data_IF_016965454222
#
_entry.id   IF_016965454222
#
_cell.length_a   1.000
_cell.length_b   1.000
_cell.length_c   1.000
_cell.angle_alpha   90.00
_cell.angle_beta   90.00
_cell.angle_gamma   90.00
#
_symmetry.space_group_name_H-M   'P 1'
#
loop_
_entity.id
_entity.type
_entity.pdbx_description
1 polymer ?
#
# COMPACT_ATOMS: atom_id res chain seq x y z
N UNK A 1 36.58 43.73 -56.61
CA UNK A 1 37.05 42.89 -55.23
C UNK A 1 35.86 43.15 -54.38
N UNK A 2 35.48 42.32 -53.79
CA UNK A 2 34.26 42.04 -52.61
C UNK A 2 34.45 40.68 -52.34
N UNK A 3 35.38 40.63 -51.13
CA UNK A 3 35.45 39.52 -49.96
C UNK A 3 33.96 39.21 -49.61
N UNK A 4 33.38 38.19 -50.27
CA UNK A 4 31.75 37.47 -49.30
C UNK A 4 32.85 36.54 -48.19
N UNK A 5 32.64 37.22 -46.82
CA UNK A 5 33.25 36.04 -45.64
C UNK A 5 31.26 35.42 -45.40
N UNK A 6 31.48 33.84 -45.91
CA UNK A 6 30.74 33.11 -45.46
C UNK A 6 31.04 32.64 -44.27
N UNK A 7 30.00 32.69 -43.05
CA UNK A 7 30.26 32.41 -42.10
C UNK A 7 28.94 31.41 -41.76
N UNK A 8 30.05 30.01 -40.97
CA UNK A 8 29.09 28.70 -41.38
C UNK A 8 28.58 29.12 -40.29
N UNK A 9 27.15 28.98 -40.00
CA UNK A 9 26.20 29.43 -38.86
C UNK A 9 26.32 27.58 -38.74
N UNK A 10 27.49 27.30 -37.48
CA UNK A 10 27.15 26.08 -36.63
C UNK A 10 25.78 26.11 -36.12
N UNK A 11 24.83 25.15 -36.46
CA UNK A 11 23.70 24.83 -35.54
C UNK A 11 24.46 23.81 -34.69
N UNK A 12 24.12 24.39 -33.46
CA UNK A 12 24.33 23.51 -32.47
C UNK A 12 23.14 23.03 -32.44
N UNK A 13 23.21 22.13 -32.47
CA UNK A 13 22.13 21.00 -32.12
C UNK A 13 22.66 20.83 -30.61
N UNK A 14 22.10 21.66 -29.20
CA UNK A 14 21.73 21.03 -28.53
C UNK A 14 20.54 20.11 -28.45
N UNK A 15 21.75 18.99 -28.10
CA UNK A 15 21.03 17.42 -27.63
C UNK A 15 20.70 17.80 -26.50
N UNK A 16 19.46 17.74 -25.97
CA UNK A 16 18.58 18.03 -24.79
C UNK A 16 19.63 16.68 -24.04
N UNK A 17 19.57 16.87 -22.88
CA UNK A 17 19.47 15.67 -21.94
C UNK A 17 18.36 15.18 -21.99
N UNK A 18 18.91 14.17 -22.82
CA UNK A 18 17.00 13.36 -22.22
C UNK A 18 16.93 13.16 -21.34
N UNK A 19 15.75 13.38 -20.67
CA UNK A 19 15.14 13.38 -19.06
C UNK A 19 15.29 11.86 -19.11
N UNK A 20 16.79 11.78 -18.41
CA UNK A 20 16.86 10.54 -17.36
C UNK A 20 15.66 10.31 -16.75
N UNK A 21 14.17 9.80 -16.68
CA UNK A 21 13.51 9.80 -15.84
C UNK A 21 14.19 8.46 -15.01
N UNK A 22 14.70 9.37 -13.64
CA UNK A 22 14.52 8.56 -12.67
C UNK A 22 13.78 7.14 -12.60
N UNK A 23 14.71 5.64 -13.12
CA UNK A 23 13.34 5.11 -12.36
C UNK A 23 12.76 5.19 -11.53
N UNK A 24 11.05 5.13 -11.16
CA UNK A 24 10.70 5.31 -10.32
C UNK A 24 11.55 4.58 -9.00
N UNK A 25 12.12 4.99 -8.10
CA UNK A 25 12.94 4.13 -7.06
C UNK A 25 12.38 2.85 -7.00
N UNK A 26 13.29 1.73 -7.66
CA UNK A 26 12.86 0.48 -7.67
C UNK A 26 12.75 0.20 -6.73
N UNK A 27 11.27 -0.02 -5.74
CA UNK A 27 11.32 -0.24 -4.93
C UNK A 27 11.66 -1.23 -4.69
N UNK A 28 12.37 -0.84 -3.46
CA UNK A 28 13.21 -1.90 -2.50
C UNK A 28 12.91 -3.33 -3.07
N UNK A 29 13.54 -4.21 -3.97
CA UNK A 29 12.93 -5.32 -3.70
C UNK A 29 12.29 -6.23 -2.71
N UNK A 30 10.98 -5.74 -2.50
CA UNK A 30 9.97 -6.85 -1.58
C UNK A 30 11.00 -7.82 -1.76
N UNK A 31 11.79 -8.80 -0.52
CA UNK A 31 11.89 -9.94 -0.83
C UNK A 31 11.39 -10.86 -1.96
N UNK A 32 12.00 -11.06 -2.85
CA UNK A 32 11.37 -11.88 -4.14
C UNK A 32 10.29 -12.96 -3.61
N UNK A 33 9.95 -13.72 -2.98
CA UNK A 33 9.70 -14.92 -1.77
C UNK A 33 8.62 -13.89 -0.78
N UNK A 34 8.36 -12.59 -0.64
CA UNK A 34 7.60 -12.01 0.21
C UNK A 34 5.75 -12.07 -0.58
N UNK A 35 4.99 -13.01 0.43
CA UNK A 35 3.57 -13.10 -0.53
C UNK A 35 2.77 -12.69 0.57
N UNK A 36 1.67 -12.07 0.23
CA UNK A 36 0.76 -11.28 1.23
C UNK A 36 -0.25 -11.21 0.77
N UNK A 37 -1.11 -12.06 1.59
CA UNK A 37 -2.71 -11.88 1.27
C UNK A 37 -3.44 -10.98 2.54
N UNK A 38 -4.23 -10.11 2.11
CA UNK A 38 -5.09 -9.10 2.70
C UNK A 38 -5.98 -9.28 2.60
N UNK A 39 -7.17 -9.68 3.37
CA UNK A 39 -8.74 -9.74 3.02
C UNK A 39 -9.27 -8.68 4.71
N UNK A 40 -10.26 -8.47 4.20
CA UNK A 40 -11.37 -7.59 5.69
C UNK A 40 -12.23 -8.17 5.53
N UNK A 41 -12.93 -8.15 7.15
CA UNK A 41 -13.77 -9.15 7.70
C UNK A 41 -14.51 -7.97 8.72
N UNK A 42 -15.49 -8.84 9.31
CA UNK A 42 -16.12 -8.47 10.60
C UNK A 42 -15.92 -8.76 11.90
N UNK A 43 -15.20 -10.25 11.84
CA UNK A 43 -15.00 -11.21 12.64
C UNK A 43 -13.89 -11.98 12.54
N UNK A 44 -12.94 -12.25 13.53
CA UNK A 44 -11.62 -13.08 13.62
C UNK A 44 -12.66 -14.27 14.42
N UNK A 45 -12.14 -15.74 13.98
CA UNK A 45 -12.38 -16.93 14.87
C UNK A 45 -10.92 -17.53 14.10
N UNK A 46 -10.28 -18.36 15.45
CA UNK A 46 -9.38 -19.52 15.34
C UNK A 46 -7.94 -19.00 14.50
N UNK A 47 -7.95 -17.66 14.62
CA UNK A 47 -6.78 -16.71 13.68
C UNK A 47 -7.12 -16.89 11.97
N UNK A 48 -8.66 -16.92 12.16
CA UNK A 48 -9.01 -17.08 10.56
C UNK A 48 -10.31 -15.66 10.32
N UNK A 49 -10.39 -15.08 9.23
CA UNK A 49 -10.98 -13.96 9.41
C UNK A 49 -13.01 -14.92 8.83
N UNK A 50 -13.64 -13.92 9.48
CA UNK A 50 -15.35 -14.28 9.51
C UNK A 50 -16.04 -13.35 8.67
N UNK A 51 -16.77 -13.39 7.84
CA UNK A 51 -17.83 -12.02 7.11
C UNK A 51 -16.53 -10.98 6.03
N UNK A 52 -15.87 -12.36 5.77
CA UNK A 52 -15.09 -11.29 4.53
C UNK A 52 -16.09 -10.85 3.32
N UNK A 53 -15.74 -9.63 3.30
CA UNK A 53 -16.56 -9.07 2.21
C UNK A 53 -15.67 -7.72 1.70
N UNK A 54 -16.08 -6.57 0.64
CA UNK A 54 -15.64 -5.91 0.00
C UNK A 54 -16.93 -4.99 0.48
N UNK A 55 -17.68 -5.06 0.69
CA UNK A 55 -18.51 -3.93 1.23
C UNK A 55 -19.19 -4.08 2.79
N UNK A 56 -19.35 -3.41 3.38
CA UNK A 56 -19.86 -3.26 4.88
C UNK A 56 -21.22 -2.26 5.23
N UNK A 57 -22.38 -3.19 5.87
CA UNK A 57 -23.22 -2.09 5.77
C UNK A 57 -23.17 -2.47 7.49
N UNK A 58 -22.52 -1.64 8.12
CA UNK A 58 -22.94 -1.68 9.81
C UNK A 58 -22.90 -0.42 10.67
N UNK A 59 -23.29 -0.51 11.74
CA UNK A 59 -22.93 0.29 12.85
C UNK A 59 -22.22 0.78 13.36
N UNK A 60 -22.33 2.22 14.06
CA UNK A 60 -21.17 3.39 14.08
C UNK A 60 -20.58 2.00 15.76
N UNK A 61 -19.44 1.96 15.73
CA UNK A 61 -19.06 1.38 16.69
C UNK A 61 -18.39 -0.20 16.72
N UNK A 62 -18.63 -0.77 15.00
CA UNK A 62 -18.70 -2.02 14.55
C UNK A 62 -17.22 -2.16 14.61
N UNK A 63 -16.67 -3.38 14.95
CA UNK A 63 -15.25 -3.41 14.38
C UNK A 63 -15.16 -4.08 12.85
N UNK A 64 -14.23 -3.66 12.04
CA UNK A 64 -13.48 -4.30 11.09
C UNK A 64 -12.05 -4.48 11.09
N UNK A 65 -11.92 -6.03 10.86
CA UNK A 65 -10.57 -6.54 11.06
C UNK A 65 -10.19 -6.72 9.69
N UNK A 66 -8.98 -6.44 9.25
CA UNK A 66 -8.29 -6.31 8.42
C UNK A 66 -6.99 -8.10 8.67
N UNK A 67 -7.17 -9.10 8.00
CA UNK A 67 -6.14 -10.20 7.94
C UNK A 67 -5.54 -10.17 7.38
N UNK A 68 -4.16 -10.62 7.54
CA UNK A 68 -2.98 -10.95 6.39
C UNK A 68 -2.60 -12.02 6.66
N UNK A 69 -1.93 -12.55 6.06
CA UNK A 69 -1.05 -13.68 6.09
C UNK A 69 0.09 -13.54 5.13
N UNK A 70 1.13 -13.26 5.67
CA UNK A 70 2.57 -13.28 5.42
C UNK A 70 3.34 -13.73 5.36
N UNK A 71 4.36 -14.17 4.34
CA UNK A 71 5.16 -15.27 3.96
C UNK A 71 6.55 -14.76 3.55
N UNK A 72 7.90 -15.04 3.74
CA UNK A 72 9.10 -14.52 3.32
C UNK A 72 9.61 -13.52 4.01
N UNK A 73 9.08 -13.11 5.15
CA UNK A 73 9.33 -11.91 6.12
C UNK A 73 9.49 -12.50 7.10
N UNK A 74 10.25 -13.72 7.54
CA UNK A 74 10.18 -14.01 8.99
C UNK A 74 11.25 -13.09 10.05
N UNK A 75 11.20 -12.80 10.64
CA UNK A 75 11.89 -11.96 11.92
C UNK A 75 11.68 -10.53 11.44
N UNK A 76 11.10 -10.01 10.83
CA UNK A 76 10.72 -8.67 10.23
C UNK A 76 9.18 -8.06 11.21
N UNK A 77 9.00 -6.86 10.97
CA UNK A 77 7.91 -6.06 11.50
C UNK A 77 7.26 -5.83 10.50
N UNK A 78 5.57 -6.02 10.06
CA UNK A 78 4.94 -5.74 9.37
C UNK A 78 4.15 -4.17 9.88
N UNK A 79 3.69 -3.55 9.50
CA UNK A 79 2.35 -2.32 9.37
C UNK A 79 1.52 -2.59 8.68
N UNK A 80 0.11 -2.99 9.62
CA UNK A 80 -1.54 -2.89 9.05
C UNK A 80 -2.06 -1.65 9.01
N UNK A 81 -2.40 -0.76 7.88
CA UNK A 81 -2.74 0.55 8.27
C UNK A 81 -4.41 0.35 7.23
N UNK A 82 -5.02 0.93 7.82
CA UNK A 82 -6.14 1.48 7.68
C UNK A 82 -6.35 2.95 7.15
N UNK A 83 -6.62 2.93 5.55
CA UNK A 83 -6.70 4.40 5.28
C UNK A 83 -8.29 4.58 4.67
N UNK A 84 -8.67 6.07 5.02
CA UNK A 84 -10.07 6.37 4.47
C UNK A 84 -9.94 7.43 3.15
N UNK A 85 -10.40 7.03 2.01
CA UNK A 85 -10.31 8.25 1.09
C UNK A 85 -8.81 8.82 0.92
N UNK A 86 -7.42 7.65 0.97
CA UNK A 86 -6.38 8.26 0.80
C UNK A 86 -5.75 8.19 1.88
N UNK A 87 -6.28 8.76 3.29
CA UNK A 87 -5.40 9.64 4.09
C UNK A 87 -5.64 8.22 5.44
N UNK A 88 -4.45 8.06 6.10
CA UNK A 88 -4.15 6.82 7.01
C UNK A 88 -5.17 7.68 8.52
N UNK A 89 -6.22 6.61 9.08
CA UNK A 89 -6.61 6.79 10.17
C UNK A 89 -6.37 5.81 10.76
N UNK A 90 -5.68 4.87 11.15
CA UNK A 90 -5.21 3.45 11.80
C UNK A 90 -4.36 2.83 11.33
N UNK A 91 -2.94 2.53 12.20
CA UNK A 91 -2.02 2.07 11.75
C UNK A 91 -1.43 1.00 13.11
N UNK A 92 -1.37 0.02 12.88
CA UNK A 92 -0.70 -1.10 13.92
C UNK A 92 0.53 -1.40 13.27
N UNK A 93 1.71 -1.81 14.27
CA UNK A 93 2.56 -2.56 13.71
C UNK A 93 2.73 -3.79 14.64
N UNK A 94 2.78 -5.36 13.88
CA UNK A 94 3.02 -6.28 14.84
C UNK A 94 4.18 -6.68 13.60
N UNK A 95 5.06 -7.41 14.68
CA UNK A 95 6.42 -8.44 14.32
C UNK A 95 5.42 -9.92 14.15
N UNK A 96 6.38 -10.16 12.71
CA UNK A 96 6.26 -11.12 12.15
C UNK A 96 7.16 -12.41 12.16
N UNK A 97 6.63 -13.56 13.44
CA UNK A 97 7.94 -14.66 14.10
C UNK A 97 7.94 -15.64 13.86
N UNK A 98 7.48 -15.75 12.69
CA UNK A 98 7.22 -16.85 11.96
C UNK A 98 6.77 -17.17 10.37
N UNK A 99 7.01 -17.87 9.15
CA UNK A 99 6.84 -17.78 7.93
C UNK A 99 6.12 -18.99 7.78
N UNK A 100 4.88 -19.15 6.93
CA UNK A 100 4.04 -17.92 7.04
C UNK A 100 3.76 -17.38 8.52
N UNK A 101 2.78 -16.07 8.84
CA UNK A 101 2.17 -15.48 9.40
C UNK A 101 0.81 -14.84 9.17
N UNK A 102 0.43 -15.38 10.10
CA UNK A 102 -1.26 -14.52 9.82
C UNK A 102 -0.90 -13.43 11.32
N UNK A 103 -1.85 -12.07 11.12
CA UNK A 103 -2.17 -11.42 11.55
C UNK A 103 -2.87 -11.19 11.47
N UNK A 104 -3.56 -10.08 12.42
CA UNK A 104 -4.78 -8.58 11.90
C UNK A 104 -4.62 -7.90 13.03
N UNK A 105 -5.48 -6.78 12.34
CA UNK A 105 -5.36 -5.58 12.97
C UNK A 105 -6.80 -5.16 13.02
N UNK A 106 -7.70 -4.37 14.14
CA UNK A 106 -8.81 -4.42 13.41
C UNK A 106 -9.10 -2.76 14.13
N UNK A 107 -10.06 -1.84 13.25
CA UNK A 107 -10.70 -0.75 13.66
C UNK A 107 -12.11 -0.45 13.80
N UNK A 108 -12.31 0.18 15.07
CA UNK A 108 -13.98 0.30 15.49
C UNK A 108 -14.45 1.59 14.22
N UNK A 109 -15.70 1.15 13.56
CA UNK A 109 -15.80 2.62 12.46
C UNK A 109 -16.50 2.99 13.59
N UNK A 110 -16.67 4.56 13.39
CA UNK A 110 -17.67 5.55 13.97
C UNK A 110 -18.22 6.31 13.27
N UNK A 111 -19.42 6.98 13.90
CA UNK A 111 -20.30 8.22 12.90
C UNK A 111 -19.53 8.68 12.24
N UNK A 112 -19.72 9.25 10.86
CA UNK A 112 -19.14 10.04 9.70
C UNK A 112 -17.83 8.92 8.95
N UNK A 113 -17.80 7.69 9.24
CA UNK A 113 -16.37 7.45 8.70
C UNK A 113 -16.84 6.42 8.13
N UNK A 114 -18.38 6.30 7.24
CA UNK A 114 -18.65 6.02 6.21
C UNK A 114 -18.09 6.28 4.62
N UNK A 115 -17.88 5.36 4.05
CA UNK A 115 -16.87 5.67 2.55
C UNK A 115 -15.65 4.70 2.24
N UNK A 116 -14.89 5.08 1.22
CA UNK A 116 -14.01 4.37 1.12
C UNK A 116 -12.86 3.83 1.34
N UNK A 117 -12.69 2.60 1.69
CA UNK A 117 -11.39 2.43 2.98
C UNK A 117 -10.23 1.46 1.82
N UNK A 118 -8.66 1.63 2.45
CA UNK A 118 -7.96 0.31 2.19
C UNK A 118 -7.27 0.08 3.12
N UNK A 119 -7.54 -1.14 3.66
CA UNK A 119 -6.24 -1.79 4.41
C UNK A 119 -4.96 -2.07 3.26
N UNK A 120 -3.94 -2.04 4.23
CA UNK A 120 -2.58 -1.77 3.50
C UNK A 120 -1.91 -2.76 4.90
N UNK A 121 -0.89 -3.20 4.23
CA UNK A 121 0.26 -4.07 4.50
C UNK A 121 1.61 -3.67 4.05
N UNK A 122 2.32 -2.92 5.19
CA UNK A 122 3.53 -1.97 4.71
C UNK A 122 4.41 -3.26 5.44
N UNK A 123 5.42 -3.59 4.78
CA UNK A 123 6.93 -3.93 4.96
C UNK A 123 7.78 -3.23 6.09
N UNK A 124 9.04 -3.89 6.58
CA UNK A 124 9.47 -3.56 7.47
C UNK A 124 10.45 -2.08 6.88
N UNK A 125 10.89 -1.90 5.64
CA UNK A 125 10.90 -1.08 4.81
C UNK A 125 10.13 0.21 4.43
N UNK A 126 8.81 0.01 4.98
CA UNK A 126 7.56 0.91 4.80
C UNK A 126 6.62 0.50 3.64
N UNK A 127 7.24 -0.57 2.48
CA UNK A 127 7.72 -1.06 1.16
C UNK A 127 5.63 -1.77 1.49
N UNK A 128 5.00 -1.55 0.45
CA UNK A 128 3.44 -1.84 0.14
C UNK A 128 3.91 -3.32 -0.04
N UNK A 129 3.27 -4.23 1.01
CA UNK A 129 3.41 -6.05 0.31
C UNK A 129 2.05 -6.46 0.02
N UNK A 130 1.09 -5.74 -0.21
CA UNK A 130 -0.29 -6.10 -0.20
C UNK A 130 -1.32 -4.85 0.25
N UNK A 131 -2.78 -5.14 -0.36
CA UNK A 131 -3.62 -4.20 0.29
C UNK A 131 -5.08 -4.71 0.02
N UNK A 132 -6.56 -4.59 0.66
CA UNK A 132 -7.49 -4.78 0.28
C UNK A 132 -8.48 -3.46 0.32
N UNK A 133 -9.47 -3.43 -1.17
CA UNK A 133 -10.04 -1.90 -1.14
C UNK A 133 -11.24 -2.57 -0.53
N UNK A 134 -12.03 -1.50 0.58
CA UNK A 134 -13.58 -1.75 0.73
C UNK A 134 -14.66 -0.96 0.95
N UNK A 135 -15.68 -1.22 1.51
CA UNK A 135 -16.77 -0.19 1.28
C UNK A 135 -17.12 0.05 2.87
N UNK A 136 -17.79 0.97 3.10
CA UNK A 136 -18.17 1.19 4.25
C UNK A 136 -19.67 1.61 4.32
N UNK A 137 -20.65 0.94 4.60
CA UNK A 137 -21.58 1.76 5.12
C UNK A 137 -22.21 2.38 6.33
N UNK A 138 -22.92 3.29 6.91
CA UNK A 138 -22.87 2.99 8.53
C UNK A 138 -25.11 3.48 8.35
N UNK A 139 -25.43 1.82 9.06
CA UNK A 139 -26.93 2.09 9.27
C UNK A 139 -27.27 2.68 10.27
#
# INVERSE_FOLDING_TARGET
>A
MRRALLFPVILLLASGPGFAQAPAPAAAPAPAAAKTEVKVGTGIEKNELTGAAESFKVAAGTKIYAWTKVSGVKGAAITIVFAKDGKTVFQQKLDVKSSPCRNNACHAIRAGEAGAWTAKVLGPDGAELGSASFTVEIS
#
